data_IF_948203810356
#
_entry.id   IF_948203810356
#
_cell.length_a   1.000
_cell.length_b   1.000
_cell.length_c   1.000
_cell.angle_alpha   90.00
_cell.angle_beta   90.00
_cell.angle_gamma   90.00
#
_symmetry.space_group_name_H-M   'P 1'
#
loop_
_entity.id
_entity.type
_entity.pdbx_description
1 polymer ?
#
# COMPACT_ATOMS: atom_id res chain seq x y z
N UNK A 1 2.39 -3.22 -8.11
CA UNK A 1 1.77 -1.40 -8.01
C UNK A 1 0.14 -1.57 -7.10
N UNK A 2 0.46 -0.41 -6.29
CA UNK A 2 -1.17 -0.06 -5.45
C UNK A 2 -1.65 1.39 -5.82
N UNK A 3 -2.73 1.60 -4.65
CA UNK A 3 -3.18 3.06 -5.34
C UNK A 3 -3.38 3.36 -3.46
N UNK A 4 -2.82 4.84 -3.15
CA UNK A 4 -3.04 5.01 -1.86
C UNK A 4 -4.61 6.48 -2.16
N UNK A 5 -5.59 6.18 -1.32
CA UNK A 5 -6.54 7.16 -1.13
C UNK A 5 -6.22 8.09 0.08
N UNK A 6 -6.82 9.22 -0.79
CA UNK A 6 -5.92 10.97 0.19
C UNK A 6 -7.38 11.95 0.30
N UNK A 7 -6.91 12.50 1.37
CA UNK A 7 -8.42 13.27 1.21
C UNK A 7 -7.15 15.07 1.31
N UNK A 8 -7.67 15.51 -0.19
CA UNK A 8 -6.46 17.00 -0.22
C UNK A 8 -7.64 17.59 -1.23
N UNK A 9 -7.75 19.28 -0.30
CA UNK A 9 -8.54 19.97 -0.53
C UNK A 9 -10.11 19.95 -0.68
N UNK A 10 -10.12 18.98 0.45
CA UNK A 10 -12.13 18.27 1.05
C UNK A 10 -12.49 17.43 0.14
N UNK A 11 -11.28 17.20 -1.01
CA UNK A 11 -11.42 15.94 -1.95
C UNK A 11 -11.52 14.81 -2.12
N UNK A 12 -11.88 13.27 -2.16
CA UNK A 12 -10.85 12.00 -2.30
C UNK A 12 -10.37 12.13 -3.51
N UNK A 13 -8.85 11.76 -3.39
CA UNK A 13 -7.82 11.86 -4.44
C UNK A 13 -7.66 10.50 -4.87
N UNK A 14 -7.78 9.68 -5.77
CA UNK A 14 -6.93 7.99 -6.04
C UNK A 14 -5.85 7.91 -6.36
N UNK A 15 -4.16 7.69 -6.00
CA UNK A 15 -3.30 7.86 -6.55
C UNK A 15 -2.16 7.00 -6.59
N UNK A 16 -1.53 6.28 -7.94
CA UNK A 16 -0.39 5.18 -7.85
C UNK A 16 0.49 5.12 -7.17
N UNK A 17 1.06 3.95 -6.50
CA UNK A 17 2.19 4.00 -5.60
C UNK A 17 2.85 2.61 -6.49
N UNK A 18 4.52 3.10 -5.94
CA UNK A 18 4.88 1.63 -6.10
C UNK A 18 5.34 1.86 -4.35
N UNK A 19 5.31 0.63 -4.09
CA UNK A 19 5.24 0.46 -2.68
C UNK A 19 5.82 -1.51 -2.15
N UNK A 20 6.45 -1.24 -1.06
CA UNK A 20 6.59 -2.37 -0.51
C UNK A 20 6.24 -2.41 0.80
N UNK A 21 6.50 -3.40 1.62
CA UNK A 21 6.27 -4.32 3.17
C UNK A 21 7.02 -3.78 3.73
N UNK A 22 7.04 -3.22 4.85
CA UNK A 22 8.55 -3.12 5.92
C UNK A 22 8.22 -2.62 7.47
N UNK A 23 8.13 -3.70 8.02
CA UNK A 23 8.00 -3.34 9.31
C UNK A 23 6.25 -3.61 9.87
N UNK A 24 5.56 -4.43 8.82
CA UNK A 24 4.36 -4.69 8.80
C UNK A 24 3.40 -3.05 8.44
N UNK A 25 4.18 -2.26 8.12
CA UNK A 25 3.62 -1.22 7.39
C UNK A 25 4.33 -0.66 5.77
N UNK A 26 2.47 -0.30 5.45
CA UNK A 26 2.74 -0.22 3.46
C UNK A 26 3.99 0.97 3.78
N UNK A 27 5.68 1.19 2.90
CA UNK A 27 6.10 2.19 2.08
C UNK A 27 5.78 2.25 0.68
N UNK A 28 6.38 3.45 0.64
CA UNK A 28 6.36 4.05 -0.45
C UNK A 28 7.10 5.36 -1.13
N UNK A 29 7.72 5.46 -2.19
CA UNK A 29 8.20 6.99 -2.04
C UNK A 29 7.51 7.87 -3.32
N UNK A 30 7.65 9.17 -2.25
CA UNK A 30 6.84 10.28 -3.30
C UNK A 30 7.31 11.55 -3.63
N UNK A 31 7.23 13.19 -4.41
CA UNK A 31 7.41 13.90 -4.63
C UNK A 31 6.59 15.03 -3.87
N UNK A 32 6.54 15.79 -3.90
CA UNK A 32 5.63 16.65 -3.45
C UNK A 32 3.97 17.01 -4.22
N UNK A 33 3.60 17.13 -3.33
CA UNK A 33 1.79 17.14 -3.62
C UNK A 33 0.79 16.33 -2.36
N UNK A 34 0.01 16.13 -2.78
CA UNK A 34 -1.43 15.61 -2.05
C UNK A 34 -0.93 14.46 -1.30
N UNK A 35 -0.03 13.32 -1.56
CA UNK A 35 0.70 12.16 -1.23
C UNK A 35 1.52 12.56 -0.11
N UNK A 36 2.39 14.26 -0.06
CA UNK A 36 3.20 14.12 1.11
C UNK A 36 2.51 15.26 1.62
N UNK A 37 1.71 16.18 1.39
CA UNK A 37 0.54 16.80 2.64
C UNK A 37 -0.15 15.96 3.44
N UNK A 38 -0.36 14.85 3.05
CA UNK A 38 -1.34 13.74 3.67
C UNK A 38 -0.28 13.21 4.86
N UNK A 39 0.79 13.01 4.55
CA UNK A 39 1.99 12.06 5.49
C UNK A 39 2.60 13.77 6.33
N UNK A 40 2.45 14.78 5.75
CA UNK A 40 2.76 15.70 7.09
C UNK A 40 1.73 16.25 8.30
N UNK A 41 0.51 15.91 7.28
CA UNK A 41 -0.54 16.02 8.61
C UNK A 41 -1.09 14.99 9.22
N UNK A 42 -0.23 13.74 9.28
CA UNK A 42 -0.71 12.57 9.87
C UNK A 42 -1.78 12.01 9.38
N UNK A 43 -2.39 12.36 8.01
CA UNK A 43 -3.80 12.45 7.48
C UNK A 43 -4.20 10.86 7.57
N UNK A 44 -5.87 10.31 7.46
CA UNK A 44 -5.94 8.90 7.66
C UNK A 44 -6.06 8.80 5.38
N UNK A 45 -5.80 7.68 5.35
CA UNK A 45 -6.07 7.11 4.40
C UNK A 45 -6.11 5.92 4.40
N UNK A 46 -6.18 5.70 2.69
CA UNK A 46 -6.47 4.34 2.57
C UNK A 46 -5.25 3.97 1.20
N UNK A 47 -4.89 2.71 1.51
CA UNK A 47 -3.89 1.81 0.49
C UNK A 47 -4.74 0.46 -0.30
N UNK A 48 -4.68 0.68 -1.31
CA UNK A 48 -5.22 -0.71 -2.27
C UNK A 48 -4.03 -0.85 -2.69
N UNK A 49 -4.24 -2.36 -3.01
CA UNK A 49 -4.16 -3.45 -4.28
C UNK A 49 -4.85 -4.65 -4.32
N UNK A 50 -4.78 -4.91 -5.82
CA UNK A 50 -5.61 -5.93 -6.27
C UNK A 50 -4.30 -6.69 -7.09
N UNK A 51 -5.23 -7.99 -7.41
CA UNK A 51 -4.91 -8.67 -8.93
C UNK A 51 -5.92 -9.56 -9.27
N UNK A 52 -5.86 -9.78 -10.54
CA UNK A 52 -7.19 -10.89 -11.14
C UNK A 52 -6.09 -11.42 -12.64
N UNK A 53 -6.84 -12.90 -11.92
CA UNK A 53 -6.58 -13.77 -13.17
C UNK A 53 -7.60 -14.01 -13.91
N UNK A 54 -7.67 -13.64 -15.47
CA UNK A 54 -9.09 -13.63 -15.73
C UNK A 54 -8.77 -15.32 -16.93
N UNK A 55 -7.99 -15.94 -16.61
CA UNK A 55 -7.93 -17.36 -17.01
C UNK A 55 -8.69 -18.27 -16.70
N UNK A 56 -8.68 -17.76 -15.25
CA UNK A 56 -8.89 -18.67 -14.03
C UNK A 56 -10.23 -18.32 -13.28
N UNK A 57 -10.73 -16.80 -13.35
CA UNK A 57 -11.74 -15.75 -13.18
C UNK A 57 -12.18 -16.02 -11.93
N UNK A 58 -10.42 -15.99 -10.90
CA UNK A 58 -9.99 -15.70 -10.04
C UNK A 58 -9.55 -14.16 -9.59
N UNK A 59 -9.43 -13.95 -8.18
CA UNK A 59 -8.61 -12.54 -7.90
C UNK A 59 -8.68 -11.92 -6.45
N UNK A 60 -8.36 -11.31 -5.40
CA UNK A 60 -7.92 -10.47 -4.62
C UNK A 60 -8.33 -9.47 -4.77
N UNK A 61 -8.54 -8.57 -3.69
CA UNK A 61 -8.11 -7.28 -3.27
C UNK A 61 -7.98 -6.94 -2.14
N UNK A 62 -6.99 -6.16 -1.41
CA UNK A 62 -6.24 -6.03 0.05
C UNK A 62 -6.84 -4.45 -0.16
N UNK A 63 -7.73 -4.02 0.91
CA UNK A 63 -7.42 -2.48 1.65
C UNK A 63 -6.48 -2.69 3.00
N UNK A 64 -6.00 -1.24 3.05
CA UNK A 64 -5.28 -1.30 4.62
C UNK A 64 -5.89 0.01 4.66
N UNK A 65 -6.70 0.19 5.73
CA UNK A 65 -6.75 1.85 6.14
C UNK A 65 -6.00 2.44 7.00
N UNK A 66 -5.35 3.42 7.55
CA UNK A 66 -4.37 3.73 8.41
C UNK A 66 -3.97 5.20 8.36
N UNK A 67 -3.00 5.64 8.85
CA UNK A 67 -2.43 7.01 8.79
C UNK A 67 -1.48 7.03 8.15
N UNK A 68 -1.20 8.21 7.09
CA UNK A 68 0.54 8.57 6.44
C UNK A 68 1.40 9.18 7.55
N UNK A 69 3.10 8.64 7.43
CA UNK A 69 3.41 9.37 8.31
C UNK A 69 4.88 9.68 6.97
N UNK A 70 5.45 10.26 7.86
CA UNK A 70 6.72 10.79 7.12
C UNK A 70 8.30 9.97 7.59
N UNK A 71 8.80 9.03 7.18
CA UNK A 71 9.96 8.59 7.40
C UNK A 71 11.41 9.16 7.07
N UNK A 72 11.76 9.50 8.40
CA UNK A 72 13.25 10.75 7.97
C UNK A 72 14.31 9.50 8.71
N UNK A 73 14.24 8.55 9.50
CA UNK A 73 15.26 7.80 9.73
C UNK A 73 16.37 7.38 8.80
N UNK A 74 17.15 8.26 8.67
CA UNK A 74 18.60 7.37 7.52
C UNK A 74 18.32 5.75 7.66
N UNK A 75 18.83 4.96 8.61
CA UNK A 75 18.91 3.53 8.58
C UNK A 75 17.79 2.68 8.42
N UNK A 76 16.53 3.32 8.46
CA UNK A 76 15.28 2.82 7.66
C UNK A 76 15.28 3.25 6.10
N UNK A 77 15.48 4.27 6.00
CA UNK A 77 15.66 4.55 4.31
C UNK A 77 16.73 3.73 3.68
N UNK A 78 17.69 3.65 4.04
CA UNK A 78 18.71 2.95 3.44
C UNK A 78 18.13 1.29 3.24
N UNK A 79 17.54 0.64 4.08
CA UNK A 79 16.84 -1.12 3.88
C UNK A 79 15.88 -0.56 3.15
N UNK A 80 15.01 0.58 3.24
CA UNK A 80 13.58 0.56 1.81
C UNK A 80 14.59 0.47 0.58
N UNK A 81 15.81 1.47 0.08
CA UNK A 81 16.36 1.58 -0.92
C UNK A 81 16.13 0.37 -1.61
N UNK A 82 16.91 -0.63 -0.90
CA UNK A 82 16.84 -1.86 -1.87
C UNK A 82 15.85 -2.57 -2.34
N UNK A 83 14.67 -2.32 -1.14
CA UNK A 83 13.16 -3.30 -1.53
C UNK A 83 12.40 -2.13 -2.42
N UNK A 84 12.52 -0.98 -2.46
CA UNK A 84 11.75 -0.40 -3.11
C UNK A 84 12.17 -0.06 -5.06
N UNK A 85 11.32 -1.19 -5.02
CA UNK A 85 11.54 -1.62 -7.14
C UNK A 85 11.40 -0.09 -7.86
N UNK A 86 12.81 0.89 -8.53
CA UNK A 86 12.47 1.47 -9.39
C UNK A 86 10.95 2.39 -9.11
N UNK A 87 11.00 3.55 -7.87
CA UNK A 87 10.19 4.91 -8.18
C UNK A 87 10.15 5.48 -9.17
N UNK A 88 9.32 5.46 -9.42
CA UNK A 88 8.80 6.70 -11.40
C UNK A 88 9.52 8.53 -10.74
N UNK A 89 9.86 8.46 -9.50
CA UNK A 89 9.72 10.04 -9.03
C UNK A 89 11.53 9.83 -8.84
N UNK A 90 12.65 10.36 -9.59
CA UNK A 90 14.23 10.94 -9.36
C UNK A 90 14.07 10.74 -7.65
N UNK A 91 15.11 9.96 -7.30
CA UNK A 91 15.64 9.96 -6.04
C UNK A 91 15.94 11.45 -5.00
N UNK A 92 16.47 12.19 -5.85
CA UNK A 92 16.73 13.44 -5.02
C UNK A 92 15.83 14.57 -4.47
N UNK A 93 14.68 13.90 -4.73
CA UNK A 93 13.30 15.05 -4.28
C UNK A 93 12.53 14.00 -4.03
N UNK A 94 12.57 12.51 -3.57
CA UNK A 94 11.56 11.90 -3.20
C UNK A 94 11.71 11.84 -1.32
N UNK A 95 10.19 11.73 -0.82
CA UNK A 95 10.18 11.75 0.31
C UNK A 95 9.23 10.45 0.69
N UNK A 96 9.80 9.42 1.82
CA UNK A 96 9.66 8.25 2.31
C UNK A 96 8.25 8.20 3.03
N UNK A 97 7.06 7.80 2.57
CA UNK A 97 5.49 7.49 3.41
C UNK A 97 6.16 6.08 4.27
N UNK A 98 5.03 6.15 5.31
CA UNK A 98 4.80 5.03 6.10
C UNK A 98 3.36 5.20 6.13
N UNK A 99 2.75 3.87 6.14
CA UNK A 99 1.27 4.23 6.06
C UNK A 99 1.07 3.28 7.42
N UNK A 100 0.99 3.63 8.57
CA UNK A 100 0.68 2.50 10.14
C UNK A 100 -0.72 1.68 9.74
N UNK A 101 -0.98 0.55 9.64
CA UNK A 101 -2.49 0.27 9.21
C UNK A 101 -2.93 -0.13 10.81
N UNK A 102 -4.46 0.74 10.75
CA UNK A 102 -4.85 0.58 11.62
C UNK A 102 -6.35 -0.97 11.54
N UNK A 103 -6.69 -0.77 10.41
CA UNK A 103 -7.73 -2.22 10.13
C UNK A 103 -7.00 -2.34 8.44
N UNK A 104 -7.22 -3.16 8.08
CA UNK A 104 -6.61 -4.48 6.62
C UNK A 104 -7.77 -5.43 6.47
N UNK A 105 -8.68 -5.37 5.32
CA UNK A 105 -9.35 -6.18 4.76
C UNK A 105 -9.19 -6.89 3.60
N UNK A 106 -9.53 -8.12 3.13
CA UNK A 106 -8.99 -8.23 1.94
C UNK A 106 -10.25 -9.29 1.54
N UNK A 107 -10.71 -9.38 0.23
CA UNK A 107 -11.62 -10.04 -0.59
C UNK A 107 -11.33 -11.03 -1.14
N UNK A 108 -11.39 -12.40 -1.23
CA UNK A 108 -11.24 -13.47 -2.37
C UNK A 108 -12.41 -13.06 -3.47
N UNK A 109 -12.22 -13.61 -4.60
CA UNK A 109 -13.41 -13.74 -5.59
C UNK A 109 -12.78 -14.75 -6.66
N UNK A 110 -14.03 -16.00 -6.70
CA UNK A 110 -13.68 -17.02 -7.03
C UNK A 110 -15.05 -17.24 -8.23
N UNK A 111 -14.57 -17.76 -9.60
CA UNK A 111 -15.32 -17.68 -10.25
C UNK A 111 -16.48 -18.76 -9.63
N UNK A 112 -18.30 -18.76 -9.71
CA UNK A 112 -18.94 -19.11 -9.13
C UNK A 112 -19.07 -20.42 -8.04
N UNK A 113 -18.27 -19.93 -7.07
CA UNK A 113 -18.98 -20.33 -5.76
C UNK A 113 -18.88 -19.17 -5.22
N UNK A 114 -20.26 -19.12 -4.40
CA UNK A 114 -20.63 -17.79 -3.44
C UNK A 114 -20.69 -18.60 -2.15
N UNK A 115 -19.08 -18.38 -2.21
CA UNK A 115 -18.81 -18.97 -0.43
C UNK A 115 -18.23 -17.93 0.41
N UNK A 116 -19.29 -17.36 1.11
CA UNK A 116 -18.93 -16.38 2.35
C UNK A 116 -18.05 -17.36 3.24
N UNK A 117 -16.51 -17.28 3.42
CA UNK A 117 -15.85 -17.95 4.49
C UNK A 117 -15.24 -16.37 5.17
N UNK A 118 -15.96 -16.60 6.57
CA UNK A 118 -15.16 -15.44 7.49
C UNK A 118 -13.54 -16.28 7.65
N UNK A 119 -12.38 -15.44 7.02
CA UNK A 119 -11.11 -15.89 7.35
C UNK A 119 -10.42 -15.59 8.86
N UNK A 120 -9.73 -16.05 9.75
CA UNK A 120 -8.98 -15.64 10.51
C UNK A 120 -7.82 -15.40 9.83
N UNK A 121 -7.55 -14.35 10.75
CA UNK A 121 -6.23 -13.66 10.97
C UNK A 121 -5.18 -14.03 9.69
N UNK A 122 -4.51 -13.70 9.10
CA UNK A 122 -3.67 -14.06 7.94
C UNK A 122 -2.42 -13.28 8.34
N UNK A 123 -1.42 -14.28 8.31
CA UNK A 123 0.23 -13.96 8.98
C UNK A 123 0.89 -13.32 7.39
N UNK A 124 1.47 -12.28 7.38
CA UNK A 124 2.65 -11.95 6.30
C UNK A 124 3.69 -12.92 5.95
N UNK A 125 4.02 -13.97 6.48
CA UNK A 125 4.97 -14.97 6.26
C UNK A 125 4.49 -16.07 5.60
N UNK A 126 3.26 -16.23 4.87
CA UNK A 126 2.39 -17.38 4.48
C UNK A 126 2.62 -16.91 2.36
N UNK A 127 2.75 -16.31 2.23
CA UNK A 127 2.63 -15.72 0.62
C UNK A 127 3.81 -17.26 -0.34
N UNK A 128 3.17 -17.49 -1.12
CA UNK A 128 4.44 -18.30 -2.02
C UNK A 128 5.25 -17.57 -2.53
N UNK A 129 6.46 -17.94 -2.86
CA UNK A 129 7.03 -17.01 -3.57
C UNK A 129 6.90 -16.77 -5.02
N UNK A 130 6.79 -15.60 -6.08
CA UNK A 130 6.82 -15.54 -7.19
C UNK A 130 7.93 -16.01 -7.98
N UNK A 131 7.93 -16.57 -8.83
CA UNK A 131 8.94 -17.20 -10.34
C UNK A 131 9.23 -15.64 -10.60
#
# INVERSE_FOLDING_TARGET
MGRVGVIHDDRPDVLPVNYAIFDGAVVFRTGRGAKLTAAMEEAPVAFEVDAIDASWEEGWSVVVHGHAELLDSEDVISKLGDLLVRPWVPAERASHIRIVPERITGRSIEAGRHRRTDVPSWDLRAMPPRD
#
